data_IF_618538331389
#
_entry.id   IF_618538331389
#
_cell.length_a   1.000
_cell.length_b   1.000
_cell.length_c   1.000
_cell.angle_alpha   90.00
_cell.angle_beta   90.00
_cell.angle_gamma   90.00
#
_symmetry.space_group_name_H-M   'P 1'
#
loop_
_entity.id
_entity.type
_entity.pdbx_description
1 polymer ?
#
# COMPACT_ATOMS: atom_id res chain seq x y z
N UNK A 1 14.05 -10.86 13.87
CA UNK A 1 12.98 -10.01 13.42
C UNK A 1 12.73 -8.69 12.67
N UNK A 2 14.05 -8.30 12.70
CA UNK A 2 14.34 -6.80 11.85
C UNK A 2 14.52 -7.08 10.20
N UNK A 3 15.30 -8.39 9.78
CA UNK A 3 15.23 -8.51 8.22
C UNK A 3 14.10 -8.80 7.87
N UNK A 4 13.74 -10.23 8.37
CA UNK A 4 12.06 -10.85 7.75
C UNK A 4 11.56 -9.58 7.63
N UNK A 5 10.72 -8.81 8.30
CA UNK A 5 10.49 -7.70 8.01
C UNK A 5 10.70 -6.91 6.82
N UNK A 6 12.09 -6.15 6.86
CA UNK A 6 12.42 -5.72 5.90
C UNK A 6 12.05 -6.04 4.58
N UNK A 7 12.40 -7.13 4.49
CA UNK A 7 12.39 -7.99 2.78
C UNK A 7 10.70 -8.02 2.47
N UNK A 8 9.94 -8.39 3.25
CA UNK A 8 8.76 -8.63 3.41
C UNK A 8 7.97 -7.33 2.48
N UNK A 9 8.65 -6.34 3.36
CA UNK A 9 8.04 -4.56 2.94
C UNK A 9 8.51 -4.30 2.09
N UNK A 10 10.20 -4.49 1.24
CA UNK A 10 10.75 -3.71 -0.06
C UNK A 10 9.98 -3.83 -1.24
N UNK A 11 9.33 -5.02 -1.55
CA UNK A 11 8.42 -5.19 -2.77
C UNK A 11 7.65 -4.03 -3.18
N UNK A 12 6.54 -4.01 -1.64
CA UNK A 12 4.83 -3.07 -1.50
C UNK A 12 6.04 -1.38 -1.76
N UNK A 13 7.48 -1.16 -1.16
CA UNK A 13 7.67 0.19 -0.95
C UNK A 13 7.95 0.55 -2.59
N UNK A 14 9.09 -0.03 -3.14
CA UNK A 14 9.84 -0.14 -4.91
C UNK A 14 8.60 0.26 -5.64
N UNK A 15 7.29 -0.65 -5.69
CA UNK A 15 6.18 -0.18 -6.55
C UNK A 15 5.29 0.96 -6.44
N UNK A 16 5.37 1.39 -5.48
CA UNK A 16 5.00 3.03 -4.81
C UNK A 16 6.21 3.92 -6.13
N UNK A 17 7.14 3.36 -5.95
CA UNK A 17 8.22 5.09 -6.27
C UNK A 17 8.66 4.52 -8.06
N UNK A 18 8.20 3.23 -8.49
CA UNK A 18 8.26 2.25 -10.56
C UNK A 18 7.11 2.89 -10.63
N UNK A 19 5.62 3.23 -10.23
CA UNK A 19 4.52 3.30 -10.22
C UNK A 19 4.00 4.70 -10.73
N UNK A 20 4.33 5.91 -10.03
CA UNK A 20 4.08 6.91 -9.86
C UNK A 20 5.67 8.11 -9.33
N UNK A 21 6.32 8.10 -9.80
CA UNK A 21 7.39 9.15 -8.68
C UNK A 21 7.37 10.43 -8.47
N UNK A 22 6.42 11.39 -9.15
CA UNK A 22 6.01 12.05 -8.92
C UNK A 22 4.97 12.27 -7.54
N UNK A 23 4.43 11.24 -7.74
CA UNK A 23 3.50 11.55 -6.13
C UNK A 23 3.23 10.10 -5.69
N UNK A 24 4.65 10.12 -5.36
CA UNK A 24 4.87 8.54 -4.48
C UNK A 24 4.65 8.61 -2.85
N UNK A 25 4.85 10.04 -3.10
CA UNK A 25 5.46 10.75 -1.23
C UNK A 25 3.27 10.47 -0.42
N UNK A 26 2.47 11.30 -1.54
CA UNK A 26 1.43 11.02 -1.27
C UNK A 26 0.55 9.78 -1.27
N UNK A 27 1.00 8.90 -2.11
CA UNK A 27 0.67 7.72 -2.40
C UNK A 27 0.76 6.41 -1.27
N UNK A 28 2.46 6.09 -0.75
CA UNK A 28 2.55 5.29 0.56
C UNK A 28 2.56 6.00 1.41
N UNK A 29 1.59 7.55 2.10
CA UNK A 29 1.30 7.70 2.85
C UNK A 29 0.04 7.66 2.94
N UNK A 30 -1.18 7.50 1.66
CA UNK A 30 -2.24 6.80 1.89
C UNK A 30 -2.60 5.84 1.87
N UNK A 31 -1.71 4.81 1.62
CA UNK A 31 -1.32 3.51 2.04
C UNK A 31 -0.99 2.90 3.03
N UNK A 32 -0.17 3.73 3.77
CA UNK A 32 0.46 3.68 5.36
C UNK A 32 -1.10 3.85 6.25
N UNK A 33 -1.85 5.23 5.71
CA UNK A 33 -3.07 5.31 6.57
C UNK A 33 -3.88 4.09 6.52
N UNK A 34 -4.28 3.87 5.38
CA UNK A 34 -4.79 2.67 5.09
C UNK A 34 -4.99 1.33 6.05
N UNK A 35 -3.25 0.91 5.93
CA UNK A 35 -3.17 -0.63 6.43
C UNK A 35 -2.68 0.05 7.79
N UNK A 36 -2.96 1.14 8.65
CA UNK A 36 -3.04 1.54 10.35
C UNK A 36 -4.64 0.92 10.65
N UNK A 37 -6.01 1.05 9.80
CA UNK A 37 -6.98 1.54 9.88
C UNK A 37 -7.66 -0.26 10.71
N UNK A 38 -6.95 -1.28 9.97
CA UNK A 38 -7.59 -3.05 10.22
C UNK A 38 -6.69 -3.00 11.62
N UNK A 39 -5.42 -2.79 11.75
CA UNK A 39 -4.13 -2.24 13.16
C UNK A 39 -5.02 -1.76 14.13
N UNK A 40 -5.70 -0.97 14.31
CA UNK A 40 -6.64 -0.16 14.98
C UNK A 40 -7.90 -0.93 15.14
N UNK A 41 -8.17 -1.22 14.34
CA UNK A 41 -9.76 -3.16 14.62
C UNK A 41 -9.40 -3.42 15.06
N UNK A 42 -8.23 -4.58 14.63
CA UNK A 42 -7.81 -5.85 15.08
C UNK A 42 -7.44 -6.00 16.94
N UNK A 43 -7.19 -4.91 17.32
CA UNK A 43 -7.29 -4.93 18.93
C UNK A 43 -8.63 -4.17 19.60
N UNK A 44 -9.27 -3.85 18.91
CA UNK A 44 -10.54 -4.07 18.82
C UNK A 44 -11.36 -5.24 19.28
N UNK A 45 -11.17 -5.82 18.13
CA UNK A 45 -12.06 -6.96 18.03
C UNK A 45 -11.29 -8.27 18.89
N UNK A 46 -10.06 -7.88 19.31
CA UNK A 46 -9.15 -8.79 20.00
C UNK A 46 -9.95 -8.75 21.29
N UNK A 47 -10.26 -7.34 21.95
CA UNK A 47 -10.79 -7.28 23.54
C UNK A 47 -11.65 -7.73 23.03
N UNK A 48 -13.24 -7.78 22.20
CA UNK A 48 -14.54 -8.51 22.29
C UNK A 48 -14.32 -9.69 22.15
N UNK A 49 -13.81 -10.23 21.47
CA UNK A 49 -13.45 -11.67 20.73
C UNK A 49 -13.47 -12.68 21.56
N UNK A 50 -12.05 -12.59 22.23
CA UNK A 50 -10.97 -13.25 22.07
C UNK A 50 -10.77 -13.08 24.36
N UNK A 51 -11.02 -12.31 24.83
CA UNK A 51 -10.41 -11.54 25.92
C UNK A 51 -11.53 -11.68 27.26
N UNK A 52 -12.34 -12.75 27.10
CA UNK A 52 -13.11 -13.18 28.20
C UNK A 52 -12.22 -14.04 29.30
N UNK A 53 -11.85 -14.86 29.01
CA UNK A 53 -11.44 -16.07 30.05
C UNK A 53 -9.65 -16.05 29.88
N UNK A 54 -8.84 -15.26 29.36
CA UNK A 54 -7.29 -15.03 29.05
C UNK A 54 -6.71 -16.86 29.05
N UNK A 55 -7.56 -17.43 28.10
CA UNK A 55 -7.18 -19.04 28.38
C UNK A 55 -6.10 -19.24 26.95
N UNK A 56 -5.11 -20.08 27.21
CA UNK A 56 -4.09 -20.35 26.09
C UNK A 56 -4.56 -20.58 24.61
N UNK A 57 -5.85 -21.59 24.69
CA UNK A 57 -6.45 -21.46 23.40
C UNK A 57 -7.01 -20.29 22.73
N UNK A 58 -7.16 -19.32 23.24
CA UNK A 58 -7.86 -17.65 22.76
C UNK A 58 -6.48 -17.09 22.15
N UNK A 59 -5.11 -17.30 22.45
CA UNK A 59 -4.03 -16.86 21.40
C UNK A 59 -3.80 -18.00 20.41
N UNK A 60 -4.56 -18.85 20.80
CA UNK A 60 -4.19 -20.23 19.72
C UNK A 60 -4.90 -19.22 18.31
N UNK A 61 -6.11 -19.48 18.67
CA UNK A 61 -6.70 -19.04 17.82
C UNK A 61 -6.51 -16.90 17.32
N UNK A 62 -6.23 -16.41 18.03
CA UNK A 62 -5.86 -15.06 17.34
C UNK A 62 -5.01 -15.34 16.55
N UNK A 63 -3.53 -16.06 16.86
CA UNK A 63 -2.94 -16.68 15.39
C UNK A 63 -2.93 -17.53 14.80
N UNK A 64 -4.08 -18.06 14.58
CA UNK A 64 -4.58 -18.16 13.56
C UNK A 64 -5.30 -17.30 12.28
N UNK A 65 -6.18 -16.48 12.74
CA UNK A 65 -6.61 -15.48 12.05
C UNK A 65 -5.67 -14.08 11.72
N UNK A 66 -4.71 -13.95 12.41
CA UNK A 66 -3.45 -13.09 12.27
C UNK A 66 -2.70 -13.98 10.78
N UNK A 67 -2.71 -15.58 10.92
CA UNK A 67 -1.90 -16.26 9.92
C UNK A 67 -2.84 -16.20 8.54
N UNK A 68 -4.22 -16.30 8.71
CA UNK A 68 -5.01 -16.62 7.60
C UNK A 68 -5.16 -14.42 6.91
N UNK A 69 -5.20 -13.73 7.99
CA UNK A 69 -5.00 -12.30 7.13
C UNK A 69 -3.66 -12.11 6.60
N UNK A 70 -2.08 -12.15 6.60
CA UNK A 70 -1.24 -12.04 6.31
C UNK A 70 -1.46 -12.86 4.95
N UNK A 71 -1.96 -14.12 4.99
CA UNK A 71 -1.82 -14.72 3.56
C UNK A 71 -2.68 -14.27 2.89
N UNK A 72 -4.14 -13.95 2.84
CA UNK A 72 -5.11 -13.21 1.89
C UNK A 72 -4.46 -11.94 1.51
N UNK A 73 -3.61 -11.01 2.40
CA UNK A 73 -2.88 -9.69 2.50
C UNK A 73 -1.90 -10.00 1.23
N UNK A 74 -1.21 -11.21 1.19
CA UNK A 74 -0.21 -11.41 0.42
C UNK A 74 -0.51 -11.90 -1.39
N UNK A 75 -1.96 -12.42 -1.24
CA UNK A 75 -3.05 -13.24 -2.20
C UNK A 75 -3.25 -12.12 -2.62
N UNK A 76 -3.73 -11.08 -2.32
CA UNK A 76 -4.15 -9.46 -2.95
C UNK A 76 -3.29 -9.08 -3.43
N UNK A 77 -1.98 -9.36 -3.02
CA UNK A 77 -0.91 -8.41 -3.69
C UNK A 77 -0.27 -9.12 -4.68
N UNK A 78 -0.16 -10.54 -5.22
CA UNK A 78 0.48 -10.92 -6.22
C UNK A 78 -0.47 -10.66 -7.07
N UNK A 79 -2.00 -10.72 -6.81
CA UNK A 79 -3.30 -10.79 -7.91
C UNK A 79 -3.45 -9.12 -8.73
N UNK A 80 -3.18 -8.49 -7.46
CA UNK A 80 -3.19 -6.52 -7.84
C UNK A 80 -2.49 -5.77 -8.49
N UNK A 81 -1.14 -6.81 -7.72
CA UNK A 81 0.40 -5.75 -8.32
C UNK A 81 0.21 -5.53 -9.65
N UNK A 82 0.49 -4.08 -10.48
CA UNK A 82 0.77 -4.39 -11.15
C UNK A 82 1.93 -3.00 -11.51
N UNK A 83 3.09 -3.34 -12.54
CA UNK A 83 4.02 -3.05 -12.44
C UNK A 83 4.11 -1.39 -13.82
N UNK A 84 3.36 -1.01 -14.45
CA UNK A 84 3.27 -0.36 -15.95
C UNK A 84 2.91 1.03 -15.08
N UNK A 85 3.59 1.89 -15.32
CA UNK A 85 3.66 3.42 -15.00
C UNK A 85 2.51 4.00 -15.19
N UNK A 86 1.84 4.62 -14.06
CA UNK A 86 0.86 5.01 -14.69
C UNK A 86 0.20 6.24 -15.34
N UNK A 87 -0.53 6.72 -16.11
CA UNK A 87 -1.11 7.32 -16.97
C UNK A 87 -1.19 8.58 -16.26
N UNK A 88 -1.29 9.37 -14.85
CA UNK A 88 -1.66 10.37 -14.55
C UNK A 88 -0.25 10.47 -13.70
N UNK A 89 1.22 10.20 -13.94
CA UNK A 89 2.30 10.56 -13.55
C UNK A 89 2.66 11.42 -14.16
N UNK A 90 2.34 12.16 -15.92
CA UNK A 90 2.35 13.50 -16.04
C UNK A 90 2.00 14.46 -15.34
N UNK A 91 2.84 15.48 -14.65
CA UNK A 91 2.65 16.47 -13.81
C UNK A 91 1.88 17.34 -15.11
N UNK A 92 0.99 17.82 -15.47
CA UNK A 92 0.14 19.10 -16.45
C UNK A 92 0.94 20.50 -15.81
N UNK A 93 1.66 20.50 -16.52
CA UNK A 93 2.79 22.16 -15.96
C UNK A 93 1.37 22.92 -16.75
N UNK A 94 0.78 23.20 -15.53
CA UNK A 94 -0.19 24.47 -15.56
C UNK A 94 0.97 25.76 -16.08
N UNK A 95 1.64 25.98 -17.04
CA UNK A 95 1.89 27.20 -17.52
C UNK A 95 0.93 28.02 -17.35
N UNK A 96 0.93 29.08 -16.64
CA UNK A 96 -0.06 30.33 -16.30
C UNK A 96 0.33 31.48 -17.06
N UNK A 97 0.62 31.87 -17.92
CA UNK A 97 0.85 32.78 -18.45
C UNK A 97 1.38 33.08 -20.10
N UNK A 98 0.94 32.26 -21.11
CA UNK A 98 1.06 33.27 -22.40
C UNK A 98 2.16 32.87 -23.02
N UNK A 99 1.99 32.56 -24.47
CA UNK A 99 2.45 32.70 -25.70
C UNK A 99 1.87 31.91 -26.72
N UNK A 100 1.35 32.08 -27.40
CA UNK A 100 1.39 30.70 -29.04
C UNK A 100 2.60 30.65 -29.89
N UNK A 101 3.36 29.42 -29.21
CA UNK A 101 4.33 29.37 -30.22
C UNK A 101 4.99 27.91 -29.78
N UNK A 102 4.72 27.21 -30.00
CA UNK A 102 5.22 25.78 -30.61
C UNK A 102 4.05 24.41 -31.18
N UNK A 103 3.04 25.08 -32.22
CA UNK A 103 2.71 23.92 -33.37
C UNK A 103 4.44 23.95 -33.99
N UNK A 104 5.22 23.07 -33.87
CA UNK A 104 5.85 23.16 -34.82
C UNK A 104 6.65 21.50 -34.66
N UNK A 105 6.61 20.39 -35.45
CA UNK A 105 7.20 19.52 -36.35
C UNK A 105 7.96 18.59 -35.09
N UNK A 106 7.59 17.00 -35.29
CA UNK A 106 7.91 16.32 -36.52
C UNK A 106 7.18 14.85 -36.25
N UNK A 107 6.25 14.41 -36.76
CA UNK A 107 6.17 13.71 -38.26
C UNK A 107 7.64 13.29 -38.30
N UNK A 108 8.07 12.10 -38.33
CA UNK A 108 8.28 10.81 -39.08
C UNK A 108 8.68 9.90 -38.35
#
# INVERSE_FOLDING_TARGET
MLFTTAFNNVGAWLTHFDLAPNFSGFLIGFTKTMGNIPLLLGRMFMTSVLMIDMQEKDWCLYYFFAGVSLLVGNFMYIVLANDELQKFNKIISLDSGDDSTTKLTSTN
#
